data_IF_577234781116
#
_entry.id   IF_577234781116
#
_cell.length_a   1.000
_cell.length_b   1.000
_cell.length_c   1.000
_cell.angle_alpha   90.00
_cell.angle_beta   90.00
_cell.angle_gamma   90.00
#
_symmetry.space_group_name_H-M   'P 1'
#
loop_
_entity.id
_entity.type
_entity.pdbx_description
1 polymer ?
#
# COMPACT_ATOMS: atom_id res chain seq x y z
N UNK A 1 22.76 -25.02 28.37
CA UNK A 1 21.97 -25.11 27.25
C UNK A 1 20.68 -24.20 27.10
N UNK A 2 19.91 -24.75 28.46
CA UNK A 2 18.40 -24.34 28.95
C UNK A 2 18.60 -22.90 29.28
N UNK A 3 18.88 -22.60 30.13
CA UNK A 3 19.48 -21.04 29.85
C UNK A 3 20.23 -20.29 28.65
N UNK A 4 20.35 -20.42 27.81
CA UNK A 4 20.48 -20.17 26.63
C UNK A 4 19.39 -19.92 25.53
N UNK A 5 18.58 -21.29 25.34
CA UNK A 5 17.17 -21.37 25.40
C UNK A 5 16.25 -20.58 25.67
N UNK A 6 16.03 -20.13 27.07
CA UNK A 6 15.27 -19.35 27.53
C UNK A 6 15.27 -17.69 27.54
N UNK A 7 16.92 -17.58 27.18
CA UNK A 7 17.16 -16.41 26.97
C UNK A 7 16.82 -15.54 25.44
N UNK A 8 17.31 -16.94 24.50
CA UNK A 8 16.51 -16.78 23.36
C UNK A 8 15.12 -16.20 23.10
N UNK A 9 14.01 -17.08 23.74
CA UNK A 9 12.73 -17.36 24.12
C UNK A 9 12.24 -15.91 24.47
N UNK A 10 13.52 -15.01 25.34
CA UNK A 10 12.93 -13.83 25.98
C UNK A 10 13.00 -12.74 25.23
N UNK A 11 13.96 -13.05 24.20
CA UNK A 11 14.64 -12.25 23.34
C UNK A 11 13.80 -12.13 22.24
N UNK A 12 13.27 -13.44 21.41
CA UNK A 12 11.93 -13.24 20.85
C UNK A 12 10.91 -13.04 20.90
N UNK A 13 10.47 -13.13 22.64
CA UNK A 13 9.21 -12.63 22.57
C UNK A 13 9.21 -10.93 23.04
N UNK A 14 10.49 -10.36 23.59
CA UNK A 14 10.56 -8.55 23.19
C UNK A 14 10.23 -8.07 22.03
N UNK A 15 11.37 -8.76 21.09
CA UNK A 15 10.82 -8.66 19.68
C UNK A 15 10.22 -8.64 18.87
N UNK A 16 8.78 -9.89 19.24
CA UNK A 16 7.40 -10.06 18.96
C UNK A 16 6.85 -8.76 19.36
N UNK A 17 6.77 -8.66 20.70
CA UNK A 17 6.01 -7.60 20.86
C UNK A 17 6.67 -5.78 20.53
N UNK A 18 7.51 -5.17 20.60
CA UNK A 18 7.71 -4.29 19.65
C UNK A 18 7.21 -4.28 18.32
N UNK A 19 7.48 -5.12 17.66
CA UNK A 19 6.62 -5.39 15.88
C UNK A 19 5.50 -5.35 16.53
N UNK A 20 5.23 -6.11 17.43
CA UNK A 20 3.26 -5.69 17.06
C UNK A 20 2.96 -4.07 17.96
N UNK A 21 3.51 -3.66 18.35
CA UNK A 21 3.17 -2.52 18.67
C UNK A 21 3.33 -1.19 17.62
N UNK A 22 4.82 -1.33 17.15
CA UNK A 22 5.07 -0.37 15.84
C UNK A 22 4.03 -0.66 14.30
N UNK A 23 3.66 -2.02 14.31
CA UNK A 23 2.76 -2.69 13.45
C UNK A 23 1.33 -2.12 13.48
N UNK A 24 0.46 -1.82 15.20
CA UNK A 24 -0.68 -1.15 15.72
C UNK A 24 -0.36 0.08 15.29
N UNK A 25 0.67 1.17 15.35
CA UNK A 25 0.99 2.15 15.59
C UNK A 25 1.07 2.98 13.88
N UNK A 26 1.70 1.93 12.94
CA UNK A 26 1.52 2.31 11.38
C UNK A 26 0.16 1.89 10.64
N UNK A 27 -1.01 0.87 11.13
CA UNK A 27 -1.96 0.75 11.11
C UNK A 27 -2.95 2.01 11.03
N UNK A 28 -2.67 2.29 12.91
CA UNK A 28 -3.56 3.80 12.75
C UNK A 28 -3.26 5.19 11.77
N UNK A 29 -1.94 4.96 11.69
CA UNK A 29 -1.39 6.16 11.24
C UNK A 29 -1.59 5.79 9.79
N UNK A 30 -1.52 4.92 8.65
CA UNK A 30 -2.03 4.73 7.45
C UNK A 30 -3.24 4.64 6.97
N UNK A 31 -4.43 4.72 8.41
CA UNK A 31 -5.81 4.32 8.33
C UNK A 31 -6.00 6.19 8.16
N UNK A 32 -5.53 7.03 9.02
CA UNK A 32 -5.22 8.36 9.15
C UNK A 32 -5.04 9.25 7.71
N UNK A 33 -4.12 8.82 7.43
CA UNK A 33 -3.02 9.13 6.56
C UNK A 33 -4.06 9.23 4.98
N UNK A 34 -4.55 7.89 4.68
CA UNK A 34 -5.18 7.10 3.89
C UNK A 34 -6.79 8.28 3.60
N UNK A 35 -7.27 8.22 4.55
CA UNK A 35 -8.23 9.47 5.25
C UNK A 35 -7.94 10.76 4.40
N UNK A 36 -7.18 10.72 4.36
CA UNK A 36 -6.77 12.71 4.04
C UNK A 36 -6.25 12.69 2.35
N UNK A 37 -5.54 11.63 2.29
CA UNK A 37 -5.35 11.81 0.56
C UNK A 37 -6.39 11.49 -0.26
N UNK A 38 -7.51 10.23 0.22
CA UNK A 38 -8.53 9.74 -0.87
C UNK A 38 -9.29 11.48 -0.60
N UNK A 39 -9.42 12.21 0.19
CA UNK A 39 -9.71 13.33 0.41
C UNK A 39 -9.40 14.64 -0.52
N UNK A 40 -8.08 14.41 -0.85
CA UNK A 40 -7.18 15.56 -1.85
C UNK A 40 -7.35 15.10 -2.50
N UNK A 41 -6.88 13.65 -3.18
CA UNK A 41 -7.48 12.71 -4.85
C UNK A 41 -9.09 13.62 -4.98
N UNK A 42 -9.87 13.05 -4.30
CA UNK A 42 -11.51 13.50 -4.64
C UNK A 42 -11.51 15.04 -5.16
N UNK A 43 -10.77 16.10 -4.13
CA UNK A 43 -11.03 17.40 -4.49
C UNK A 43 -10.19 17.86 -5.28
N UNK A 44 -9.00 17.08 -5.88
CA UNK A 44 -7.50 17.54 -7.02
C UNK A 44 -9.06 16.86 -8.43
N UNK A 45 -9.84 15.61 -8.30
CA UNK A 45 -10.02 15.45 -9.49
C UNK A 45 -11.76 16.52 -9.81
N UNK A 46 -12.12 17.14 -8.87
CA UNK A 46 -13.35 17.83 -9.03
C UNK A 46 -12.66 19.39 -9.67
N UNK A 47 -11.08 19.29 -9.28
CA UNK A 47 -10.69 20.73 -9.69
C UNK A 47 -10.37 20.43 -10.73
N UNK A 48 -10.08 19.37 -11.26
CA UNK A 48 -9.71 18.95 -12.87
C UNK A 48 -10.77 18.82 -13.94
N UNK A 49 -11.77 19.13 -13.51
CA UNK A 49 -13.19 18.99 -13.85
C UNK A 49 -13.89 20.90 -13.97
N UNK A 50 -13.21 21.52 -13.24
CA UNK A 50 -13.33 22.85 -13.64
C UNK A 50 -12.68 23.64 -14.81
N UNK A 51 -13.14 24.90 -15.29
CA UNK A 51 -12.33 25.51 -16.30
C UNK A 51 -10.96 25.91 -15.71
N UNK A 52 -9.15 25.61 -16.11
CA UNK A 52 -8.43 26.12 -15.18
C UNK A 52 -7.21 25.95 -16.83
N UNK A 53 -6.79 26.98 -16.81
CA UNK A 53 -5.15 27.77 -17.37
C UNK A 53 -4.50 26.35 -18.03
N UNK A 54 -3.73 26.35 -18.67
CA UNK A 54 -2.80 24.85 -19.31
C UNK A 54 -1.88 24.82 -17.88
N UNK A 55 -1.27 25.83 -16.95
CA UNK A 55 -0.09 25.74 -16.31
C UNK A 55 -1.00 25.14 -14.95
N UNK A 56 -2.09 25.84 -14.73
CA UNK A 56 -2.86 25.33 -13.56
C UNK A 56 -3.16 23.41 -13.49
N UNK A 57 -3.46 23.17 -14.85
CA UNK A 57 -3.72 21.85 -15.01
C UNK A 57 -2.45 20.96 -14.89
N UNK A 58 -1.59 21.49 -15.99
CA UNK A 58 0.00 20.63 -15.07
C UNK A 58 0.05 20.39 -13.40
N UNK A 59 -0.09 21.86 -12.60
CA UNK A 59 -0.22 21.79 -11.45
C UNK A 59 -0.79 20.81 -10.52
N UNK A 60 -2.54 20.75 -10.99
CA UNK A 60 -3.26 19.88 -10.58
C UNK A 60 -2.97 18.57 -10.48
N UNK A 61 -2.49 18.21 -11.61
CA UNK A 61 -2.29 16.84 -12.48
C UNK A 61 -0.83 15.99 -11.58
N UNK A 62 0.11 17.30 -11.48
CA UNK A 62 0.99 16.78 -10.75
C UNK A 62 0.96 16.36 -9.01
N UNK A 63 -0.46 16.90 -8.14
CA UNK A 63 -0.45 17.04 -7.23
C UNK A 63 -1.25 15.77 -6.82
N UNK A 64 -2.13 15.46 -8.21
CA UNK A 64 -2.92 13.97 -8.14
C UNK A 64 -1.81 13.37 -8.49
N UNK A 65 -0.61 12.69 -9.22
CA UNK A 65 0.13 11.87 -9.17
C UNK A 65 0.90 11.49 -7.51
N UNK A 66 1.58 12.51 -7.32
CA UNK A 66 2.09 13.05 -5.85
C UNK A 66 1.09 11.77 -5.03
N UNK A 67 0.10 12.65 -4.47
CA UNK A 67 -1.46 12.38 -3.89
C UNK A 67 -1.75 10.56 -4.05
N UNK A 68 -1.85 10.27 -5.25
CA UNK A 68 -1.58 8.57 -5.60
C UNK A 68 -0.50 7.81 -5.37
N UNK A 69 0.58 8.04 -5.77
CA UNK A 69 1.97 7.88 -5.24
C UNK A 69 2.25 7.69 -4.10
N UNK A 70 1.69 8.47 -2.72
CA UNK A 70 1.91 8.31 -1.59
C UNK A 70 0.82 7.25 -0.48
N UNK A 71 -0.08 7.16 -1.47
CA UNK A 71 -1.32 6.07 -1.22
C UNK A 71 -0.40 4.51 -1.23
N UNK A 72 0.18 4.89 -2.24
CA UNK A 72 1.08 3.25 -2.84
C UNK A 72 2.24 2.85 -1.92
N UNK A 73 2.72 4.26 -1.22
CA UNK A 73 3.57 3.88 -0.36
C UNK A 73 3.09 3.46 0.98
N UNK A 74 1.89 4.17 1.07
CA UNK A 74 1.57 3.70 2.96
C UNK A 74 0.40 2.26 2.76
N UNK A 75 0.54 1.94 1.41
CA UNK A 75 0.04 0.30 1.23
C UNK A 75 1.28 -0.28 1.38
N UNK A 76 2.11 -0.03 0.79
CA UNK A 76 3.88 -0.87 0.78
C UNK A 76 3.73 -1.03 2.26
N UNK A 77 4.10 0.12 3.05
CA UNK A 77 4.26 0.20 4.68
C UNK A 77 3.29 -0.46 5.64
N UNK A 78 2.48 -0.62 5.23
CA UNK A 78 1.19 -1.28 5.90
C UNK A 78 1.35 -3.09 5.42
N UNK A 79 1.68 -3.50 4.27
CA UNK A 79 2.11 -4.79 4.01
C UNK A 79 3.72 -5.18 4.88
N UNK A 80 4.58 -3.93 4.95
CA UNK A 80 5.56 -4.37 5.82
C UNK A 80 5.85 -5.03 6.99
N UNK A 81 5.02 -3.94 7.62
CA UNK A 81 4.38 -4.01 9.01
C UNK A 81 3.81 -5.04 9.01
N UNK A 82 2.25 -6.02 8.83
CA UNK A 82 1.38 -7.05 8.45
C UNK A 82 2.71 -8.20 8.35
N UNK A 83 3.55 -8.08 7.37
CA UNK A 83 4.79 -8.92 7.74
C UNK A 83 5.33 -9.07 8.84
N UNK A 84 6.28 -8.01 9.36
CA UNK A 84 6.94 -8.28 10.40
C UNK A 84 6.29 -8.94 11.85
N UNK A 85 5.10 -8.05 11.77
CA UNK A 85 3.96 -8.83 12.81
C UNK A 85 3.60 -10.32 12.72
N UNK A 86 4.08 -11.10 11.63
CA UNK A 86 3.24 -12.34 11.02
C UNK A 86 2.33 -12.46 11.35
N UNK A 87 1.09 -10.93 10.86
CA UNK A 87 -0.28 -11.04 11.18
C UNK A 87 -0.99 -11.55 10.10
N UNK A 88 -0.03 -11.62 8.85
CA UNK A 88 -0.73 -12.46 7.31
C UNK A 88 -0.75 -13.49 7.50
N UNK A 89 -2.39 -13.83 7.38
CA UNK A 89 -3.12 -14.80 7.25
C UNK A 89 -3.43 -15.29 6.05
N UNK A 90 -2.74 -15.93 5.19
CA UNK A 90 -2.73 -16.51 4.20
C UNK A 90 -4.65 -17.40 3.95
N UNK A 91 -5.65 -16.82 3.29
CA UNK A 91 -6.56 -18.01 3.65
C UNK A 91 -6.74 -18.66 2.00
N UNK A 92 -6.37 -20.10 2.21
CA UNK A 92 -6.85 -20.91 1.45
C UNK A 92 -7.74 -21.34 0.75
N UNK A 93 -8.13 -21.10 -0.26
CA UNK A 93 -9.36 -20.76 -1.46
C UNK A 93 -9.36 -21.41 -2.78
N UNK A 94 -9.97 -22.47 -3.18
CA UNK A 94 -10.22 -22.73 -4.64
C UNK A 94 -9.92 -21.73 -5.44
N UNK A 95 -9.02 -21.02 -6.56
CA UNK A 95 -9.32 -20.27 -7.63
C UNK A 95 -8.57 -21.01 -9.15
N UNK A 96 -9.10 -20.51 -9.87
CA UNK A 96 -8.67 -20.51 -11.49
C UNK A 96 -7.29 -20.06 -11.73
N UNK A 97 -6.32 -20.77 -11.91
CA UNK A 97 -4.78 -19.80 -12.37
C UNK A 97 -4.98 -18.99 -13.61
N UNK A 98 -5.71 -19.69 -14.53
CA UNK A 98 -5.79 -19.16 -16.01
C UNK A 98 -6.98 -17.41 -15.45
N UNK A 99 -7.80 -17.58 -15.00
CA UNK A 99 -8.64 -16.62 -15.03
C UNK A 99 -7.99 -15.42 -14.31
N UNK A 100 -7.15 -16.38 -13.09
CA UNK A 100 -6.04 -15.01 -12.36
C UNK A 100 -5.35 -14.75 -12.65
N UNK A 101 -4.83 -14.78 -13.95
CA UNK A 101 -3.55 -14.47 -14.60
C UNK A 101 -3.75 -13.69 -15.61
N UNK A 102 -5.63 -13.99 -16.23
CA UNK A 102 -5.91 -12.09 -17.32
C UNK A 102 -6.47 -11.31 -16.40
N UNK A 103 -6.97 -11.33 -15.14
CA UNK A 103 -7.22 -10.72 -14.42
C UNK A 103 -5.76 -9.67 -14.42
N UNK A 104 -4.82 -10.05 -14.07
CA UNK A 104 -3.55 -9.34 -13.26
C UNK A 104 -3.00 -8.75 -14.46
N UNK A 105 -3.15 -9.61 -15.77
CA UNK A 105 -2.87 -8.93 -17.09
C UNK A 105 -3.56 -7.67 -17.52
N UNK A 106 -5.39 -7.19 -16.92
CA UNK A 106 -5.78 -6.45 -17.30
C UNK A 106 -5.69 -5.44 -16.40
N UNK A 107 -5.39 -5.60 -15.44
CA UNK A 107 -4.73 -4.26 -14.20
C UNK A 107 -3.91 -3.50 -14.99
N UNK A 108 -2.39 -4.62 -15.74
CA UNK A 108 -1.65 -3.93 -16.00
C UNK A 108 -1.73 -3.15 -17.18
N UNK A 109 -2.41 -3.67 -18.14
CA UNK A 109 -2.54 -3.49 -19.61
C UNK A 109 -2.34 -1.65 -19.90
N UNK A 110 -2.99 -1.03 -19.08
CA UNK A 110 -3.29 0.38 -19.24
C UNK A 110 -1.77 0.94 -19.09
N UNK A 111 -1.34 0.37 -17.81
CA UNK A 111 0.45 0.85 -17.45
C UNK A 111 1.56 0.31 -18.64
N UNK A 112 1.29 -0.78 -19.27
CA UNK A 112 2.31 -1.85 -20.47
C UNK A 112 1.96 -0.55 -21.24
N UNK A 113 0.33 -0.59 -21.54
CA UNK A 113 0.92 0.76 -22.81
C UNK A 113 1.54 1.84 -22.81
N UNK A 114 1.34 2.87 -21.97
CA UNK A 114 2.31 3.90 -21.24
C UNK A 114 3.79 4.02 -21.93
N UNK A 115 4.02 2.20 -21.00
CA UNK A 115 5.62 1.92 -21.11
C UNK A 115 6.21 1.28 -22.52
N UNK A 116 5.10 1.23 -23.26
CA UNK A 116 5.23 0.28 -24.75
C UNK A 116 5.76 -0.65 -24.57
N UNK A 117 5.22 -1.64 -23.30
CA UNK A 117 5.97 -3.26 -22.99
C UNK A 117 4.10 -4.40 -23.56
N UNK A 118 4.93 -5.56 -24.57
CA UNK A 118 4.04 -6.33 -24.87
C UNK A 118 3.54 -6.59 -23.55
N UNK A 119 2.00 -7.15 -23.22
CA UNK A 119 1.73 -8.19 -22.45
C UNK A 119 0.38 -8.72 -23.02
#
# INVERSE_FOLDING_TARGET
LEAQVAAARAAEARARAAAAERGTFLAHVSHELRTHFNGLIGTLALLVDTPLEKAQQHYAGTAYECAANMLDILDDLLLISSLESRKLQLRRAAFAPAALARAAVQVLSARASQLRVGL
#
